data_IF_241944956143
#
_entry.id   IF_241944956143
#
_cell.length_a   1.000
_cell.length_b   1.000
_cell.length_c   1.000
_cell.angle_alpha   90.00
_cell.angle_beta   90.00
_cell.angle_gamma   90.00
#
_symmetry.space_group_name_H-M   'P 1'
#
loop_
_entity.id
_entity.type
_entity.pdbx_description
1 polymer ?
#
# COMPACT_ATOMS: atom_id res chain seq x y z
N UNK A 1 45.46 -26.54 79.55
CA UNK A 1 44.12 -27.05 78.68
C UNK A 1 43.73 -25.17 78.55
N UNK A 2 43.27 -25.00 77.14
CA UNK A 2 43.09 -23.55 76.67
C UNK A 2 41.66 -23.21 76.52
N UNK A 3 41.00 -22.26 77.30
CA UNK A 3 39.96 -22.19 77.47
C UNK A 3 39.28 -21.54 75.65
N UNK A 4 37.84 -22.24 75.14
CA UNK A 4 37.63 -21.28 73.86
C UNK A 4 37.38 -20.14 73.84
N UNK A 5 37.68 -18.95 72.82
CA UNK A 5 37.32 -17.58 72.81
C UNK A 5 36.06 -17.24 73.31
N UNK A 6 35.03 -16.64 74.01
CA UNK A 6 33.66 -16.05 74.04
C UNK A 6 33.37 -15.79 73.21
N UNK A 7 32.31 -16.34 72.50
CA UNK A 7 31.32 -16.19 71.51
C UNK A 7 31.29 -14.31 70.77
N UNK A 8 31.36 -14.29 69.25
CA UNK A 8 31.50 -12.78 68.98
C UNK A 8 29.88 -11.78 69.58
N UNK A 9 29.85 -11.32 70.50
CA UNK A 9 28.80 -10.21 71.11
C UNK A 9 28.21 -9.60 69.67
N UNK A 10 26.99 -10.16 69.22
CA UNK A 10 26.19 -9.06 67.89
C UNK A 10 26.21 -8.06 68.68
N UNK A 11 26.68 -6.78 68.82
CA UNK A 11 25.48 -5.83 68.93
C UNK A 11 24.12 -5.36 68.05
N UNK A 12 23.35 -5.76 69.32
CA UNK A 12 21.95 -5.89 68.79
C UNK A 12 22.04 -3.73 68.16
N UNK A 13 22.16 -3.66 67.52
CA UNK A 13 21.72 -1.45 67.46
C UNK A 13 20.32 -1.63 67.83
N UNK A 14 19.58 -0.48 68.30
CA UNK A 14 18.26 -0.29 68.47
C UNK A 14 17.76 -0.02 67.28
N UNK A 15 16.14 -0.97 67.13
CA UNK A 15 15.34 -1.34 66.07
C UNK A 15 15.53 -0.20 65.87
N UNK A 16 15.71 0.29 64.20
CA UNK A 16 15.25 1.80 63.98
C UNK A 16 13.95 2.30 64.21
N UNK A 17 13.27 3.18 64.88
CA UNK A 17 12.26 3.38 64.54
C UNK A 17 11.51 3.67 63.62
N UNK A 18 10.60 2.61 63.67
CA UNK A 18 9.03 2.29 63.02
C UNK A 18 8.91 3.25 62.11
N UNK A 19 9.31 3.62 60.96
CA UNK A 19 8.83 4.81 60.30
C UNK A 19 7.44 4.89 60.09
N UNK A 20 6.47 5.42 60.81
CA UNK A 20 5.16 5.71 61.03
C UNK A 20 4.65 6.68 59.86
N UNK A 21 5.45 8.12 59.56
CA UNK A 21 4.93 8.93 58.81
C UNK A 21 4.37 8.35 57.65
N UNK A 22 3.03 8.61 57.49
CA UNK A 22 3.02 8.16 55.92
C UNK A 22 3.56 8.52 55.26
N UNK A 23 3.82 7.56 53.83
CA UNK A 23 4.35 7.86 53.02
C UNK A 23 3.54 8.68 51.91
N UNK A 24 3.85 10.10 52.26
CA UNK A 24 3.24 11.14 51.47
C UNK A 24 2.78 10.56 49.72
N UNK A 25 1.60 10.31 49.21
CA UNK A 25 1.44 9.99 47.82
C UNK A 25 1.99 10.67 46.66
N UNK A 26 3.19 10.86 46.26
CA UNK A 26 4.38 11.19 45.30
C UNK A 26 3.42 11.20 44.55
N UNK A 27 2.35 12.49 44.59
CA UNK A 27 1.17 13.19 43.40
C UNK A 27 1.76 12.84 42.10
N UNK A 28 1.31 11.81 41.36
CA UNK A 28 1.74 11.03 39.97
C UNK A 28 1.01 11.86 38.95
N UNK A 29 2.02 12.82 38.41
CA UNK A 29 1.48 14.06 37.69
C UNK A 29 0.64 13.17 36.55
N UNK A 30 -0.06 13.86 36.00
CA UNK A 30 -1.35 13.63 34.89
C UNK A 30 -0.45 12.79 33.80
N UNK A 31 1.17 13.64 33.60
CA UNK A 31 1.74 13.20 32.38
C UNK A 31 2.34 11.66 32.68
N UNK A 32 1.84 11.13 33.91
CA UNK A 32 2.56 9.70 33.86
C UNK A 32 1.89 8.55 33.32
N UNK A 33 0.82 8.77 32.49
CA UNK A 33 -0.25 8.11 32.02
C UNK A 33 0.00 8.29 30.43
N UNK A 34 0.07 8.90 30.28
CA UNK A 34 0.44 9.50 29.46
C UNK A 34 2.16 8.87 28.75
N UNK A 35 2.79 8.94 29.73
CA UNK A 35 4.14 8.00 29.18
C UNK A 35 4.27 6.63 29.34
N UNK A 36 3.84 6.33 30.39
CA UNK A 36 3.23 4.85 30.37
C UNK A 36 2.84 4.00 29.37
N UNK A 37 1.73 4.76 28.79
CA UNK A 37 0.84 4.47 27.19
C UNK A 37 2.39 4.40 26.55
N UNK A 38 3.16 5.45 26.12
CA UNK A 38 3.99 6.04 25.35
C UNK A 38 5.31 4.63 25.40
N UNK A 39 5.47 4.31 26.75
CA UNK A 39 6.46 3.18 26.85
C UNK A 39 5.78 1.96 26.39
N UNK A 40 5.07 1.92 26.72
CA UNK A 40 4.29 0.31 26.50
C UNK A 40 4.55 0.29 25.25
N UNK A 41 3.30 1.01 24.30
CA UNK A 41 3.43 1.10 22.59
C UNK A 41 4.50 0.82 22.40
N UNK A 42 5.95 1.73 22.72
CA UNK A 42 7.30 1.53 22.13
C UNK A 42 7.63 0.41 22.13
N UNK A 43 7.86 -0.22 23.77
CA UNK A 43 8.25 -2.09 23.70
C UNK A 43 7.42 -2.93 22.83
N UNK A 44 5.86 -2.59 22.81
CA UNK A 44 5.71 -3.10 21.44
C UNK A 44 5.88 -3.28 19.85
N UNK A 45 6.18 -1.85 19.68
CA UNK A 45 6.29 -1.38 18.47
C UNK A 45 8.16 -2.17 18.13
N UNK A 46 8.96 -1.69 18.81
CA UNK A 46 10.07 -2.72 19.07
C UNK A 46 10.58 -4.17 18.80
N UNK A 47 9.17 -4.76 19.17
CA UNK A 47 9.15 -6.43 19.61
C UNK A 47 8.33 -6.64 17.97
N UNK A 48 7.46 -6.10 17.24
CA UNK A 48 6.88 -6.35 16.27
C UNK A 48 7.73 -6.08 15.53
N UNK A 49 8.77 -4.92 14.84
CA UNK A 49 9.70 -4.31 14.38
C UNK A 49 10.80 -5.58 14.29
N UNK A 50 11.75 -6.26 15.39
CA UNK A 50 12.08 -7.11 15.14
C UNK A 50 11.78 -8.80 14.94
N UNK A 51 10.42 -8.96 15.05
CA UNK A 51 10.20 -10.38 14.77
C UNK A 51 9.68 -10.14 13.04
N UNK A 52 9.22 -9.30 12.70
CA UNK A 52 9.15 -9.19 11.40
C UNK A 52 9.86 -8.43 10.25
N UNK A 53 10.63 -7.25 11.11
CA UNK A 53 11.53 -6.35 10.57
C UNK A 53 13.15 -6.46 9.84
N UNK A 54 13.11 -6.98 11.20
CA UNK A 54 14.82 -6.80 11.68
C UNK A 54 15.42 -7.74 11.07
N UNK A 55 16.60 -7.21 10.38
CA UNK A 55 17.65 -8.29 9.48
C UNK A 55 18.29 -9.27 10.02
N UNK A 56 18.40 -10.37 10.42
CA UNK A 56 19.01 -11.47 11.48
C UNK A 56 20.15 -11.78 10.47
N UNK A 57 20.54 -12.28 9.17
CA UNK A 57 21.24 -12.85 8.32
C UNK A 57 21.10 -13.77 7.88
N UNK A 58 21.51 -14.44 7.19
CA UNK A 58 21.16 -15.67 6.21
C UNK A 58 20.97 -16.61 6.92
N UNK A 59 20.73 -17.14 8.50
CA UNK A 59 20.61 -18.11 9.12
C UNK A 59 18.97 -18.27 9.36
N UNK A 60 18.37 -19.07 9.51
CA UNK A 60 17.26 -19.77 9.94
C UNK A 60 17.35 -19.16 11.28
N UNK A 61 16.37 -17.84 11.56
CA UNK A 61 15.96 -17.27 12.50
C UNK A 61 14.47 -18.03 13.31
N UNK A 62 14.82 -17.63 14.73
CA UNK A 62 13.53 -18.11 15.52
C UNK A 62 12.33 -17.63 14.86
N UNK A 63 12.33 -16.05 14.39
CA UNK A 63 11.28 -15.79 13.61
C UNK A 63 11.25 -15.47 12.10
N UNK A 64 11.69 -16.97 11.70
CA UNK A 64 11.30 -17.45 10.48
C UNK A 64 10.37 -17.74 10.22
N UNK A 65 9.03 -18.56 10.79
CA UNK A 65 8.00 -19.26 10.66
C UNK A 65 7.02 -18.08 10.85
N UNK A 66 7.41 -17.04 11.63
CA UNK A 66 6.52 -16.26 12.16
C UNK A 66 6.32 -15.16 10.60
N UNK A 67 7.44 -14.81 9.84
CA UNK A 67 8.02 -13.86 8.80
C UNK A 67 6.71 -14.49 7.38
N UNK A 68 7.13 -16.08 7.40
CA UNK A 68 6.07 -16.54 6.24
C UNK A 68 4.84 -17.06 6.46
N UNK A 69 4.27 -17.14 7.84
CA UNK A 69 2.82 -16.90 7.75
C UNK A 69 2.85 -15.24 8.11
N UNK A 70 3.30 -14.45 8.27
CA UNK A 70 2.83 -13.18 7.83
C UNK A 70 2.55 -13.13 5.85
N UNK A 71 3.34 -13.40 5.05
CA UNK A 71 3.77 -13.45 3.43
C UNK A 71 2.59 -13.99 2.94
N UNK A 72 1.97 -15.02 3.68
CA UNK A 72 1.14 -16.15 3.74
C UNK A 72 -0.32 -14.93 3.65
N UNK A 73 -0.60 -14.72 4.82
CA UNK A 73 -1.55 -13.65 5.42
C UNK A 73 -1.65 -12.60 4.28
N UNK A 74 -0.34 -11.52 3.76
CA UNK A 74 -0.30 -10.60 2.85
C UNK A 74 -0.63 -10.53 1.73
N UNK A 75 -0.01 -12.18 0.86
CA UNK A 75 -0.43 -12.64 -0.40
C UNK A 75 -1.86 -12.98 -0.25
N UNK A 76 -2.73 -13.52 1.04
CA UNK A 76 -3.84 -13.70 1.32
C UNK A 76 -5.18 -12.89 0.80
N UNK A 77 -4.34 -11.62 1.47
CA UNK A 77 -5.26 -10.14 1.70
C UNK A 77 -4.96 -9.59 0.01
N UNK A 78 -3.28 -9.38 -0.30
CA UNK A 78 -3.71 -8.64 -1.72
C UNK A 78 -4.43 -9.80 -2.79
N UNK A 79 -4.49 -11.19 -2.69
CA UNK A 79 -5.12 -11.02 -3.90
C UNK A 79 -6.83 -11.77 -3.67
N UNK A 80 -7.14 -11.83 -4.64
CA UNK A 80 -8.34 -11.64 -5.03
C UNK A 80 -9.16 -13.23 -4.39
N UNK A 81 -10.12 -13.06 -3.41
CA UNK A 81 -10.56 -14.55 -2.93
C UNK A 81 -10.79 -15.87 -4.39
N UNK A 82 -10.78 -17.06 -4.15
CA UNK A 82 -10.85 -17.49 -5.41
C UNK A 82 -12.53 -17.31 -6.07
N UNK A 83 -13.17 -17.47 -5.43
CA UNK A 83 -14.37 -16.75 -6.01
C UNK A 83 -14.70 -15.21 -6.26
N UNK A 84 -13.79 -14.40 -6.11
CA UNK A 84 -13.74 -13.31 -6.46
C UNK A 84 -12.93 -12.91 -8.13
N UNK A 85 -12.08 -14.05 -7.88
CA UNK A 85 -11.09 -14.54 -9.35
C UNK A 85 -12.36 -14.89 -10.21
N UNK A 86 -12.42 -15.62 -9.67
CA UNK A 86 -13.83 -16.33 -11.02
C UNK A 86 -15.01 -15.54 -11.61
N UNK A 87 -15.14 -14.37 -10.71
CA UNK A 87 -15.91 -13.11 -10.82
C UNK A 87 -15.63 -12.21 -11.77
N UNK A 88 -14.01 -12.15 -11.73
CA UNK A 88 -13.56 -11.06 -12.32
C UNK A 88 -12.90 -12.10 -13.82
N UNK A 89 -12.53 -12.98 -13.84
CA UNK A 89 -12.40 -14.18 -14.74
C UNK A 89 -13.84 -14.00 -15.85
N UNK A 90 -14.69 -13.95 -15.61
CA UNK A 90 -16.12 -13.75 -16.13
C UNK A 90 -16.51 -12.54 -16.30
N UNK A 91 -16.17 -11.85 -16.13
CA UNK A 91 -16.51 -10.13 -16.26
C UNK A 91 -15.60 -9.92 -17.27
N UNK A 92 -13.91 -10.65 -17.73
CA UNK A 92 -13.21 -9.98 -18.40
C UNK A 92 -13.40 -11.09 -19.89
N UNK A 93 -14.56 -12.21 -19.64
CA UNK A 93 -14.98 -12.60 -20.43
C UNK A 93 -16.10 -12.82 -21.54
N UNK A 94 -17.03 -11.82 -20.50
CA UNK A 94 -17.78 -11.20 -20.88
C UNK A 94 -17.37 -9.60 -21.83
N UNK A 95 -16.68 -9.56 -21.00
CA UNK A 95 -15.59 -7.83 -21.81
C UNK A 95 -15.24 -8.27 -22.99
N UNK A 96 -14.52 -9.23 -23.26
CA UNK A 96 -14.33 -10.46 -24.45
C UNK A 96 -15.40 -10.88 -25.39
N UNK A 97 -16.29 -11.16 -25.09
CA UNK A 97 -17.41 -11.49 -25.28
C UNK A 97 -18.23 -10.47 -26.25
N UNK A 98 -18.01 -9.28 -25.50
CA UNK A 98 -19.37 -8.29 -25.80
C UNK A 98 -18.12 -6.67 -26.44
N UNK A 99 -16.86 -7.35 -26.40
CA UNK A 99 -15.88 -6.16 -27.23
C UNK A 99 -16.08 -6.50 -28.45
N UNK A 100 -16.72 -5.37 -29.33
CA UNK A 100 -15.64 -4.36 -30.31
C UNK A 100 -15.15 -4.75 -31.35
N UNK A 101 -14.82 -6.17 -31.82
CA UNK A 101 -14.34 -6.95 -32.92
C UNK A 101 -15.28 -6.90 -34.17
N UNK A 102 -16.73 -6.73 -33.88
CA UNK A 102 -17.67 -6.25 -34.37
C UNK A 102 -17.58 -5.08 -35.08
N UNK A 103 -17.51 -4.16 -33.99
CA UNK A 103 -17.99 -2.57 -34.39
C UNK A 103 -16.34 -2.23 -35.39
N UNK A 104 -15.02 -2.58 -34.77
CA UNK A 104 -14.19 -2.20 -36.10
C UNK A 104 -14.01 -3.11 -37.61
N UNK A 105 -14.40 -4.11 -37.27
CA UNK A 105 -15.06 -4.85 -38.62
C UNK A 105 -16.15 -4.78 -39.14
N UNK A 106 -16.92 -4.33 -38.86
CA UNK A 106 -18.08 -3.28 -39.60
C UNK A 106 -17.68 -1.88 -39.77
N UNK A 107 -16.55 -1.15 -38.99
CA UNK A 107 -16.28 -0.23 -39.72
C UNK A 107 -15.79 0.05 -40.40
N UNK A 108 -14.59 -1.09 -40.78
CA UNK A 108 -14.06 -1.16 -42.15
C UNK A 108 -14.66 -1.91 -43.15
N UNK A 109 -15.45 -2.91 -43.23
CA UNK A 109 -16.73 -2.94 -44.18
C UNK A 109 -17.19 -1.59 -44.98
N UNK A 110 -17.92 -0.70 -43.79
CA UNK A 110 -18.68 0.16 -44.62
C UNK A 110 -17.38 1.46 -45.09
N UNK A 111 -16.04 1.40 -44.72
CA UNK A 111 -15.78 2.55 -45.38
C UNK A 111 -14.73 1.69 -46.78
N UNK A 112 -14.72 0.85 -47.00
CA UNK A 112 -14.45 0.23 -47.90
C UNK A 112 -15.30 0.13 -49.35
N UNK A 113 -17.18 -0.19 -48.93
CA UNK A 113 -18.16 -0.22 -49.81
C UNK A 113 -18.14 1.66 -49.80
N UNK A 114 -17.66 2.30 -49.23
CA UNK A 114 -17.90 3.41 -49.46
C UNK A 114 -16.55 4.24 -50.13
N UNK A 115 -15.43 3.75 -50.18
CA UNK A 115 -14.66 3.97 -51.19
C UNK A 115 -14.70 2.88 -52.45
N UNK A 116 -15.64 2.25 -52.43
CA UNK A 116 -15.53 1.27 -53.72
C UNK A 116 -16.78 1.93 -54.97
N UNK A 117 -17.69 2.71 -54.16
CA UNK A 117 -18.93 3.71 -54.68
C UNK A 117 -18.09 4.88 -54.78
N UNK A 118 -17.37 5.68 -54.15
CA UNK A 118 -17.00 7.07 -54.39
C UNK A 118 -15.57 7.49 -55.23
N UNK A 119 -14.53 6.34 -54.92
CA UNK A 119 -13.43 6.38 -55.21
C UNK A 119 -12.37 6.69 -54.47
N UNK A 120 -11.33 6.36 -54.20
CA UNK A 120 -10.45 6.90 -52.93
C UNK A 120 -9.99 7.89 -52.83
N UNK A 121 -9.79 8.93 -54.15
CA UNK A 121 -9.63 10.39 -53.94
C UNK A 121 -10.61 10.99 -53.60
N UNK A 122 -11.84 11.09 -53.73
CA UNK A 122 -12.82 11.60 -53.25
C UNK A 122 -13.34 11.34 -51.89
N UNK A 123 -13.01 10.39 -51.07
CA UNK A 123 -13.44 10.11 -49.93
C UNK A 123 -12.49 10.72 -49.14
N UNK A 124 -11.05 10.62 -49.45
CA UNK A 124 -10.21 11.14 -48.72
C UNK A 124 -10.51 13.06 -48.61
N UNK A 125 -10.66 13.58 -49.94
CA UNK A 125 -11.29 15.04 -50.26
C UNK A 125 -12.79 15.36 -48.95
N UNK A 126 -13.20 14.01 -48.96
CA UNK A 126 -14.41 14.30 -48.09
C UNK A 126 -14.06 14.34 -46.26
N UNK A 127 -13.16 13.38 -46.53
CA UNK A 127 -12.93 13.24 -45.06
C UNK A 127 -11.68 14.38 -44.35
N UNK A 128 -11.08 14.93 -45.32
CA UNK A 128 -10.20 16.31 -45.37
C UNK A 128 -11.20 17.76 -44.77
N UNK A 129 -11.93 17.68 -45.88
CA UNK A 129 -12.95 18.28 -45.17
C UNK A 129 -13.75 18.49 -44.32
N UNK A 130 -14.21 16.97 -43.49
CA UNK A 130 -15.27 16.98 -42.39
C UNK A 130 -13.72 17.42 -41.40
N UNK A 131 -12.90 17.16 -41.41
CA UNK A 131 -11.16 17.34 -40.47
C UNK A 131 -11.55 18.68 -40.31
N UNK A 132 -11.19 19.82 -41.56
CA UNK A 132 -11.24 21.30 -41.42
C UNK A 132 -12.13 21.73 -40.78
N UNK A 133 -14.08 21.40 -41.31
CA UNK A 133 -15.02 22.01 -40.66
C UNK A 133 -14.98 21.68 -38.86
N UNK A 134 -14.72 20.54 -38.46
CA UNK A 134 -14.22 20.37 -37.04
C UNK A 134 -13.15 20.94 -36.30
N UNK A 135 -12.07 21.76 -37.17
CA UNK A 135 -11.28 22.26 -36.56
C UNK A 135 -11.72 23.88 -36.72
N UNK A 136 -12.67 24.15 -37.72
CA UNK A 136 -13.45 25.55 -37.70
C UNK A 136 -14.19 25.77 -37.24
N UNK A 137 -15.03 25.00 -35.91
CA UNK A 137 -15.79 24.87 -34.91
C UNK A 137 -15.26 24.81 -33.55
N UNK A 138 -13.92 24.60 -33.62
CA UNK A 138 -13.15 24.54 -32.37
C UNK A 138 -13.08 25.98 -31.71
N UNK A 139 -13.08 25.74 -30.10
CA UNK A 139 -12.87 26.62 -28.94
C UNK A 139 -11.28 26.90 -29.08
N UNK A 140 -10.81 28.43 -29.62
CA UNK A 140 -9.34 28.82 -29.72
C UNK A 140 -8.67 28.58 -28.87
N UNK A 141 -8.82 27.83 -27.91
CA UNK A 141 -7.98 27.72 -26.78
C UNK A 141 -6.91 25.97 -27.22
N UNK A 142 -7.41 25.37 -27.89
CA UNK A 142 -6.88 23.97 -28.41
C UNK A 142 -6.22 24.52 -29.93
N UNK A 143 -5.71 25.24 -30.17
CA UNK A 143 -5.22 25.66 -31.65
C UNK A 143 -3.52 25.11 -31.98
N UNK A 144 -3.17 25.42 -30.43
CA UNK A 144 -1.80 25.55 -30.50
C UNK A 144 -0.67 24.28 -30.60
N UNK A 145 -1.32 23.25 -29.79
CA UNK A 145 -0.60 21.66 -29.71
C UNK A 145 -0.74 21.56 -31.09
N UNK A 146 -1.60 21.25 -31.68
CA UNK A 146 -2.38 20.40 -33.18
C UNK A 146 -1.83 21.37 -34.25
N UNK A 147 -1.80 22.36 -34.60
CA UNK A 147 -0.81 23.24 -35.17
C UNK A 147 0.66 22.24 -35.47
N UNK A 148 1.70 22.38 -34.35
CA UNK A 148 2.52 21.69 -33.70
C UNK A 148 2.82 19.70 -34.43
N UNK A 149 1.74 19.31 -34.39
CA UNK A 149 1.61 17.87 -34.50
C UNK A 149 1.66 17.81 -36.14
N UNK A 150 0.75 18.68 -36.73
CA UNK A 150 0.35 18.72 -38.32
C UNK A 150 1.77 18.98 -38.97
N UNK A 151 2.77 19.67 -38.53
CA UNK A 151 3.95 20.29 -39.06
C UNK A 151 4.81 18.80 -39.18
N UNK A 152 4.86 17.85 -38.24
CA UNK A 152 6.04 16.58 -38.30
C UNK A 152 5.59 15.89 -38.64
N UNK A 153 4.24 15.63 -39.62
CA UNK A 153 4.18 14.80 -40.68
C UNK A 153 3.88 15.29 -42.37
N UNK A 154 4.34 16.29 -42.74
CA UNK A 154 4.74 16.52 -43.44
C UNK A 154 6.32 16.35 -44.42
#
# INVERSE_FOLDING_TARGET
>A
MSQPPPPPEIHHSAPLPRRTAPLQPIGTPKFHRYVAIVSYSFVGAITIYNVFYADYGDKEHVFSPARRWLDRQKAAFWTLSPAEQATAERRTLDYFAGSEVSSYEAKTLRKDAEIARLGSSRVLVAEYRRSWDRLRYAPVGLMSERLFEANILA
#
